data_IF_764790405905
#
_entry.id   IF_764790405905
#
_cell.length_a   1.000
_cell.length_b   1.000
_cell.length_c   1.000
_cell.angle_alpha   90.00
_cell.angle_beta   90.00
_cell.angle_gamma   90.00
#
_symmetry.space_group_name_H-M   'P 1'
#
loop_
_entity.id
_entity.type
_entity.pdbx_description
1 polymer ?
#
# COMPACT_ATOMS: atom_id res chain seq x y z
N UNK A 1 -49.26 0.91 -3.96
CA UNK A 1 -47.63 1.62 -4.57
C UNK A 1 -46.87 1.26 -4.30
N UNK A 2 -45.27 0.11 -4.28
CA UNK A 2 -44.95 0.21 -3.83
C UNK A 2 -43.49 0.99 -3.76
N UNK A 3 -42.84 1.12 -3.14
CA UNK A 3 -41.47 1.93 -3.45
C UNK A 3 -40.58 1.11 -4.03
N UNK A 4 -40.51 1.45 -5.31
CA UNK A 4 -39.11 0.54 -6.06
C UNK A 4 -37.61 1.27 -5.63
N UNK A 5 -37.58 0.62 -4.87
CA UNK A 5 -35.84 0.31 -3.96
C UNK A 5 -34.83 -0.30 -5.51
N UNK A 6 -34.64 1.08 -6.15
CA UNK A 6 -33.74 0.63 -7.21
C UNK A 6 -32.45 0.94 -6.44
N UNK A 7 -31.42 -0.44 -6.16
CA UNK A 7 -30.17 -0.65 -5.65
C UNK A 7 -29.22 0.11 -6.95
N UNK A 8 -28.67 0.89 -6.17
CA UNK A 8 -27.73 1.57 -7.01
C UNK A 8 -26.49 0.82 -6.52
N UNK A 9 -26.51 0.10 -7.92
CA UNK A 9 -25.06 -0.89 -8.18
C UNK A 9 -24.11 0.31 -8.22
N UNK A 10 -23.46 1.14 -7.32
CA UNK A 10 -22.05 1.71 -7.54
C UNK A 10 -20.67 0.68 -7.76
N UNK A 11 -20.03 0.42 -9.02
CA UNK A 11 -19.31 0.05 -9.26
C UNK A 11 -17.94 0.92 -9.02
N UNK A 12 -16.72 0.60 -8.31
CA UNK A 12 -15.43 1.41 -7.93
C UNK A 12 -14.11 0.20 -8.77
N UNK A 13 -13.89 1.01 -9.81
CA UNK A 13 -12.43 0.25 -10.68
C UNK A 13 -11.23 0.54 -9.96
N UNK A 14 -10.76 -0.75 -8.88
CA UNK A 14 -9.37 -0.16 -8.43
C UNK A 14 -8.51 -0.71 -9.73
N UNK A 15 -7.28 0.28 -9.58
CA UNK A 15 -6.12 -0.32 -10.61
C UNK A 15 -5.04 -0.97 -9.61
N UNK A 16 -4.96 -2.33 -9.52
CA UNK A 16 -3.88 -3.13 -8.94
C UNK A 16 -2.85 -3.06 -9.65
N UNK A 17 -1.34 -3.22 -8.84
CA UNK A 17 0.03 -3.80 -9.56
C UNK A 17 -0.49 -4.58 -10.94
N UNK A 18 0.24 -4.67 -12.50
CA UNK A 18 0.12 -6.07 -12.85
C UNK A 18 1.08 -6.78 -12.30
N UNK A 19 0.86 -8.23 -12.71
CA UNK A 19 1.81 -9.32 -12.19
C UNK A 19 3.11 -9.36 -12.55
N UNK A 20 4.53 -9.65 -12.45
CA UNK A 20 5.77 -9.46 -13.10
C UNK A 20 6.24 -10.58 -12.42
N UNK A 21 6.79 -11.49 -12.92
CA UNK A 21 7.92 -12.58 -12.56
C UNK A 21 8.75 -12.08 -11.72
N UNK A 22 9.48 -12.64 -10.77
CA UNK A 22 10.10 -12.12 -9.29
C UNK A 22 11.01 -13.06 -9.28
N UNK A 23 12.51 -13.14 -9.21
CA UNK A 23 13.25 -14.23 -8.34
C UNK A 23 13.14 -14.66 -7.88
N UNK A 24 13.46 -15.93 -7.22
CA UNK A 24 12.92 -16.55 -5.87
C UNK A 24 14.33 -17.48 -5.68
N UNK A 25 14.81 -17.40 -4.51
CA UNK A 25 16.29 -17.63 -3.82
C UNK A 25 15.68 -18.87 -2.64
N UNK A 26 15.79 -19.69 -2.63
CA UNK A 26 15.58 -20.71 -1.76
C UNK A 26 16.75 -20.98 -1.16
N UNK A 27 17.01 -20.16 0.06
CA UNK A 27 18.56 -21.05 1.19
C UNK A 27 17.96 -21.75 2.24
N UNK A 28 18.78 -21.88 3.29
CA UNK A 28 18.77 -23.20 3.79
C UNK A 28 17.64 -22.96 5.06
N UNK A 29 17.24 -21.69 5.33
CA UNK A 29 16.35 -21.22 6.50
C UNK A 29 15.45 -20.08 6.08
N UNK A 30 15.64 -19.36 4.72
CA UNK A 30 14.94 -18.34 4.28
C UNK A 30 14.56 -18.27 2.98
N UNK A 31 13.94 -17.77 3.02
CA UNK A 31 13.20 -17.43 1.25
C UNK A 31 13.16 -15.74 0.96
N UNK A 32 13.95 -15.54 -0.23
CA UNK A 32 14.23 -14.42 -0.53
C UNK A 32 13.45 -14.53 -2.15
N UNK A 33 12.45 -13.31 -1.79
CA UNK A 33 11.75 -12.56 -3.66
C UNK A 33 12.48 -11.63 -3.83
N UNK A 34 12.65 -11.20 -4.89
CA UNK A 34 13.32 -10.21 -5.94
C UNK A 34 12.39 -10.05 -7.38
N UNK A 35 12.42 -8.57 -7.13
CA UNK A 35 11.93 -7.71 -8.39
C UNK A 35 13.10 -7.94 -10.04
N UNK A 36 12.59 -8.33 -10.97
CA UNK A 36 13.18 -8.79 -12.28
C UNK A 36 13.36 -6.99 -12.62
N UNK A 37 14.40 -6.16 -11.59
CA UNK A 37 14.75 -4.53 -12.16
C UNK A 37 15.96 -4.80 -13.13
N UNK A 38 16.28 -4.67 -13.91
CA UNK A 38 17.67 -4.43 -14.50
C UNK A 38 18.77 -3.77 -14.22
N UNK A 39 18.44 -2.63 -13.55
CA UNK A 39 19.15 -1.45 -13.01
C UNK A 39 19.28 -0.73 -11.98
N UNK A 40 18.73 -1.36 -11.08
CA UNK A 40 18.52 -0.50 -9.65
C UNK A 40 19.60 -1.33 -8.70
N UNK A 41 20.21 -0.38 -7.86
CA UNK A 41 21.67 -0.88 -6.87
C UNK A 41 20.91 -1.05 -5.83
N UNK A 42 19.51 -1.16 -5.78
CA UNK A 42 18.49 -2.00 -4.44
C UNK A 42 17.29 -2.39 -5.19
N UNK A 43 16.95 -3.62 -5.32
CA UNK A 43 15.77 -4.34 -5.71
C UNK A 43 14.89 -4.01 -4.43
N UNK A 44 13.78 -4.14 -4.80
CA UNK A 44 12.66 -4.38 -3.90
C UNK A 44 12.52 -6.07 -3.75
N UNK A 45 12.35 -6.25 -2.39
CA UNK A 45 12.62 -7.41 -1.89
C UNK A 45 11.51 -7.79 -0.57
N UNK A 46 11.16 -8.81 -0.78
CA UNK A 46 10.47 -9.94 -0.04
C UNK A 46 11.11 -11.20 0.59
N UNK A 47 11.53 -11.29 2.20
CA UNK A 47 11.88 -12.07 2.44
C UNK A 47 11.06 -12.73 4.57
N UNK A 48 11.33 -14.61 3.99
CA UNK A 48 10.91 -15.15 5.35
C UNK A 48 11.29 -16.21 5.51
N UNK A 49 10.86 -16.84 6.72
CA UNK A 49 11.70 -18.05 7.27
C UNK A 49 11.41 -19.33 6.08
N UNK A 50 12.10 -20.21 5.74
CA UNK A 50 11.57 -21.23 4.69
C UNK A 50 10.67 -22.30 5.55
N UNK A 51 10.98 -21.96 6.53
CA UNK A 51 9.87 -23.19 7.91
C UNK A 51 8.15 -22.38 7.66
N UNK A 52 7.84 -21.27 7.25
CA UNK A 52 6.56 -20.27 6.91
C UNK A 52 5.88 -20.81 5.73
N UNK A 53 6.56 -21.58 4.43
CA UNK A 53 6.30 -22.04 3.23
C UNK A 53 5.52 -23.07 3.97
N UNK A 54 4.14 -23.20 3.89
CA UNK A 54 3.38 -24.12 4.17
C UNK A 54 2.54 -24.96 1.99
N UNK A 55 4.16 -25.60 2.12
CA UNK A 55 3.93 -26.71 1.15
C UNK A 55 3.37 -27.87 1.15
N UNK A 56 2.35 -28.51 0.51
CA UNK A 56 1.37 -29.76 0.81
C UNK A 56 2.84 -31.07 0.39
N UNK A 57 2.81 -31.79 1.37
CA UNK A 57 3.54 -32.90 1.66
C UNK A 57 3.65 -33.84 0.18
N UNK A 58 5.12 -33.71 -0.04
CA UNK A 58 5.13 -33.97 -1.77
C UNK A 58 5.36 -33.26 -3.23
N UNK A 59 5.31 -32.22 -2.59
CA UNK A 59 5.36 -30.81 -3.72
C UNK A 59 7.36 -30.34 -3.60
N UNK A 60 7.56 -30.93 -4.38
CA UNK A 60 8.86 -30.32 -4.71
C UNK A 60 9.20 -28.78 -5.10
N UNK A 61 10.24 -28.60 -4.57
CA UNK A 61 10.27 -27.13 -4.26
C UNK A 61 11.28 -26.41 -5.09
N UNK A 62 11.11 -27.11 -6.11
CA UNK A 62 11.53 -26.83 -8.02
C UNK A 62 10.89 -26.10 -8.40
N UNK A 63 9.21 -26.33 -8.19
CA UNK A 63 8.30 -25.55 -9.02
C UNK A 63 7.45 -24.38 -8.74
N UNK A 64 8.38 -23.72 -7.38
CA UNK A 64 7.78 -22.63 -6.65
C UNK A 64 8.01 -21.34 -7.96
N UNK A 65 7.06 -20.33 -8.05
CA UNK A 65 7.32 -19.50 -9.15
C UNK A 65 6.52 -18.42 -8.02
N UNK A 66 7.36 -17.15 -8.18
CA UNK A 66 6.65 -15.84 -7.42
C UNK A 66 6.65 -14.70 -8.28
N UNK A 67 6.16 -14.04 -8.30
CA UNK A 67 5.76 -12.85 -8.67
C UNK A 67 6.33 -12.05 -7.45
N UNK A 68 6.66 -10.24 -8.46
CA UNK A 68 7.20 -9.30 -7.29
C UNK A 68 6.27 -8.16 -8.63
N UNK A 69 5.81 -7.43 -8.31
CA UNK A 69 5.77 -6.20 -8.97
C UNK A 69 5.76 -4.87 -7.95
N UNK A 70 6.25 -3.91 -8.38
CA UNK A 70 6.68 -2.37 -8.42
C UNK A 70 6.14 -1.25 -8.99
N UNK A 71 5.47 -0.23 -8.80
CA UNK A 71 5.47 0.58 -10.13
C UNK A 71 6.45 1.13 -10.47
N UNK A 72 6.62 1.14 -11.77
CA UNK A 72 8.22 1.50 -12.31
C UNK A 72 7.97 3.08 -12.62
N UNK A 73 7.23 3.67 -12.32
CA UNK A 73 6.94 5.34 -12.94
C UNK A 73 6.99 6.15 -11.42
N UNK A 74 7.62 6.53 -11.28
CA UNK A 74 7.69 7.65 -9.57
C UNK A 74 6.24 7.76 -9.74
N UNK A 75 5.84 7.62 -7.87
CA UNK A 75 4.17 8.11 -8.06
C UNK A 75 3.77 9.40 -7.87
N UNK A 76 4.89 10.37 -8.13
CA UNK A 76 5.24 11.33 -7.06
C UNK A 76 4.94 12.82 -7.95
N UNK A 77 4.66 12.68 -9.22
CA UNK A 77 3.89 14.01 -10.14
C UNK A 77 2.70 14.31 -10.38
N UNK A 78 1.72 13.66 -10.81
CA UNK A 78 0.22 13.94 -10.78
C UNK A 78 -0.58 12.89 -10.83
N UNK A 79 -1.19 12.58 -9.67
CA UNK A 79 -2.27 11.73 -8.93
C UNK A 79 -3.35 11.31 -9.90
N UNK A 80 -3.16 10.45 -11.13
CA UNK A 80 -3.74 9.96 -11.91
C UNK A 80 -4.06 8.34 -11.05
N UNK A 81 -3.61 8.01 -10.37
CA UNK A 81 -3.90 6.96 -9.72
C UNK A 81 -3.86 6.85 -8.27
N UNK A 82 -4.01 7.63 -7.70
CA UNK A 82 -5.10 7.68 -6.16
C UNK A 82 -6.17 6.91 -6.02
N UNK A 83 -5.50 6.07 -5.23
CA UNK A 83 -6.55 5.02 -4.75
C UNK A 83 -7.51 4.48 -3.06
N UNK A 84 -8.61 4.60 -3.19
CA UNK A 84 -9.19 4.69 -2.13
C UNK A 84 -8.93 3.73 -1.11
N UNK A 85 -8.51 4.11 0.84
CA UNK A 85 -7.94 3.66 1.57
C UNK A 85 -9.33 3.80 2.82
N UNK A 86 -9.16 2.74 3.38
CA UNK A 86 -10.51 1.99 5.03
C UNK A 86 -9.34 2.63 5.72
N UNK A 87 -9.80 3.45 7.02
CA UNK A 87 -9.51 3.72 8.29
C UNK A 87 -10.06 3.13 9.39
N UNK A 88 -9.77 2.45 9.93
CA UNK A 88 -11.13 1.63 10.60
C UNK A 88 -10.64 2.60 11.94
N UNK A 89 -11.62 3.62 12.75
CA UNK A 89 -11.26 3.53 14.24
C UNK A 89 -12.41 3.29 14.97
N UNK A 90 -12.48 3.07 16.29
CA UNK A 90 -13.89 2.25 17.25
C UNK A 90 -15.15 2.34 16.78
N UNK A 91 -15.30 3.54 16.56
CA UNK A 91 -16.71 3.89 16.09
C UNK A 91 -17.03 4.49 14.69
N UNK A 92 -16.18 4.98 13.90
CA UNK A 92 -16.29 5.92 12.47
C UNK A 92 -15.30 5.31 11.65
N UNK A 93 -15.75 4.77 10.50
CA UNK A 93 -15.13 4.38 9.10
C UNK A 93 -14.63 5.47 7.93
N UNK A 94 -13.58 6.02 7.76
CA UNK A 94 -13.01 7.17 7.02
C UNK A 94 -12.66 6.66 5.84
N UNK A 95 -13.03 7.06 4.75
CA UNK A 95 -12.77 6.83 3.67
C UNK A 95 -11.10 7.84 3.34
N UNK A 96 -10.23 7.23 2.80
CA UNK A 96 -8.93 8.29 2.72
C UNK A 96 -8.65 8.16 0.93
N UNK A 97 -7.62 8.79 0.62
CA UNK A 97 -7.26 9.14 -0.61
C UNK A 97 -5.82 9.13 -0.19
N UNK A 98 -5.38 7.67 -0.78
CA UNK A 98 -4.13 7.16 -0.75
C UNK A 98 -3.03 7.59 -1.54
N UNK A 99 -2.25 8.37 -1.55
CA UNK A 99 -0.83 8.07 -2.49
C UNK A 99 0.25 7.60 -2.22
N UNK A 100 0.67 5.94 -2.67
CA UNK A 100 1.42 5.21 -2.47
C UNK A 100 2.98 6.00 -3.24
N UNK A 101 3.45 5.68 -2.11
CA UNK A 101 5.42 5.95 -1.99
C UNK A 101 6.14 5.19 -2.40
N UNK A 102 5.58 3.98 -2.06
CA UNK A 102 6.22 2.10 -2.79
C UNK A 102 4.80 1.39 -2.82
N UNK A 103 5.02 0.22 -3.52
CA UNK A 103 3.90 -0.49 -3.72
C UNK A 103 4.42 -1.59 -4.51
N UNK A 104 4.17 -3.09 -3.28
CA UNK A 104 4.63 -4.32 -3.92
C UNK A 104 3.00 -5.15 -3.79
N UNK A 105 3.20 -6.25 -4.86
CA UNK A 105 2.08 -7.30 -5.04
C UNK A 105 3.07 -8.50 -5.02
N UNK A 106 2.86 -9.49 -4.22
CA UNK A 106 3.29 -11.11 -4.05
C UNK A 106 2.62 -11.67 -3.93
N UNK A 107 2.85 -12.58 -4.90
CA UNK A 107 2.40 -14.30 -4.68
C UNK A 107 3.31 -15.13 -4.84
N UNK A 108 3.44 -16.60 -4.67
CA UNK A 108 3.75 -17.26 -4.61
C UNK A 108 2.68 -18.66 -5.36
N UNK A 109 3.12 -19.37 -5.69
CA UNK A 109 2.50 -20.91 -6.73
C UNK A 109 3.54 -21.64 -6.40
N UNK A 110 2.83 -22.97 -6.13
CA UNK A 110 3.59 -24.26 -5.78
C UNK A 110 3.08 -25.21 -6.92
N UNK A 111 2.63 -25.65 -8.19
CA UNK A 111 2.41 -26.85 -9.05
C UNK A 111 1.15 -26.08 -9.30
N UNK A 112 0.97 -24.88 -9.68
CA UNK A 112 -0.12 -24.41 -9.82
C UNK A 112 -1.32 -23.71 -9.02
N UNK A 113 -0.56 -23.91 -8.10
CA UNK A 113 -1.76 -23.77 -6.61
C UNK A 113 -0.97 -22.25 -5.87
N UNK A 114 -1.85 -21.82 -5.17
CA UNK A 114 -1.13 -20.62 -4.77
C UNK A 114 -0.63 -20.85 -2.93
N UNK A 115 0.57 -20.48 -2.92
CA UNK A 115 1.07 -20.61 -1.53
C UNK A 115 0.55 -19.64 -0.74
N UNK A 116 0.36 -20.09 0.29
CA UNK A 116 -0.22 -19.06 1.64
C UNK A 116 1.21 -19.28 2.19
N UNK A 117 1.64 -17.84 3.18
CA UNK A 117 2.62 -17.88 4.16
C UNK A 117 2.09 -16.78 5.04
N UNK A 118 2.54 -17.40 5.77
CA UNK A 118 1.93 -16.58 7.26
C UNK A 118 3.17 -15.86 7.96
N UNK A 119 3.37 -14.57 8.44
CA UNK A 119 4.91 -13.85 8.54
C UNK A 119 4.68 -13.62 10.21
N UNK A 120 5.64 -13.81 10.84
CA UNK A 120 6.16 -12.00 10.02
C UNK A 120 7.49 -12.19 8.65
N UNK A 121 7.17 -11.67 7.58
CA UNK A 121 7.47 -11.35 6.78
C UNK A 121 8.28 -9.89 6.21
N UNK A 122 9.12 -9.91 6.27
CA UNK A 122 9.82 -8.72 5.72
C UNK A 122 9.77 -8.00 4.67
N UNK A 123 9.37 -7.05 4.19
CA UNK A 123 9.37 -6.49 2.81
C UNK A 123 9.91 -5.22 2.81
N UNK A 124 11.00 -5.15 1.56
CA UNK A 124 11.92 -3.76 1.83
C UNK A 124 11.58 -2.90 0.11
N UNK A 125 11.20 -2.28 0.23
CA UNK A 125 11.46 -1.39 -0.66
C UNK A 125 11.65 -0.17 -0.92
N UNK A 126 12.19 0.24 -2.22
CA UNK A 126 13.23 1.24 -2.52
C UNK A 126 11.75 2.70 -2.49
N UNK A 127 12.44 3.57 -1.97
CA UNK A 127 11.70 4.63 -2.03
C UNK A 127 12.33 5.98 -2.45
N UNK A 128 11.50 6.66 -3.69
CA UNK A 128 12.05 7.44 -4.83
C UNK A 128 12.54 8.82 -3.82
N UNK A 129 14.02 9.35 -4.67
CA UNK A 129 14.59 10.00 -4.38
C UNK A 129 13.80 11.54 -4.28
N UNK A 130 12.45 11.59 -4.60
CA UNK A 130 11.90 12.58 -4.60
C UNK A 130 10.81 12.74 -3.22
N UNK A 131 10.97 11.94 -2.74
CA UNK A 131 10.25 11.96 -1.09
C UNK A 131 10.92 13.30 -0.29
N UNK A 132 10.27 13.80 0.77
CA UNK A 132 10.52 14.61 2.08
C UNK A 132 10.93 13.60 3.11
N UNK A 133 11.13 12.32 2.85
CA UNK A 133 11.39 11.42 4.24
C UNK A 133 12.90 11.52 4.12
N UNK A 134 13.05 11.18 5.47
CA UNK A 134 14.50 10.97 6.21
C UNK A 134 14.39 9.50 6.98
N UNK A 135 15.97 8.97 6.92
CA UNK A 135 15.94 8.28 7.58
C UNK A 135 15.14 8.00 9.10
N UNK A 136 14.75 7.03 9.69
CA UNK A 136 13.67 6.58 10.66
C UNK A 136 12.39 7.26 10.85
N UNK A 137 12.04 8.28 9.91
CA UNK A 137 10.45 8.25 9.64
C UNK A 137 10.14 7.17 9.44
N UNK A 138 8.27 7.14 9.91
CA UNK A 138 7.55 5.83 9.52
C UNK A 138 6.70 6.23 8.73
N UNK A 139 6.48 5.45 7.70
CA UNK A 139 4.80 5.01 6.69
C UNK A 139 4.14 4.36 6.90
N UNK A 140 2.86 4.47 7.59
CA UNK A 140 1.89 3.54 7.59
C UNK A 140 1.97 2.50 6.20
N UNK A 141 1.80 1.00 6.67
CA UNK A 141 1.40 -0.07 6.18
C UNK A 141 0.26 -0.16 5.50
N UNK A 142 -0.34 -0.12 4.30
CA UNK A 142 -1.63 -1.00 3.98
C UNK A 142 -1.63 -2.38 3.45
N UNK A 143 -2.53 -3.20 3.71
CA UNK A 143 -2.57 -4.65 3.07
C UNK A 143 -4.35 -3.98 2.22
N UNK A 144 -4.10 -5.05 0.95
CA UNK A 144 -5.61 -4.32 0.37
C UNK A 144 -6.18 -5.73 0.54
N UNK A 145 -7.28 -5.71 1.32
CA UNK A 145 -7.86 -6.55 1.58
C UNK A 145 -9.11 -7.01 0.34
N UNK A 146 -8.69 -7.99 -0.30
CA UNK A 146 -9.97 -8.40 -1.55
C UNK A 146 -11.34 -8.76 -1.19
N UNK A 147 -11.63 -9.48 -0.22
CA UNK A 147 -13.06 -9.43 0.79
C UNK A 147 -13.44 -8.06 0.76
N UNK A 148 -13.17 -6.82 1.27
CA UNK A 148 -13.40 -6.14 1.55
C UNK A 148 -13.55 -4.60 -0.09
N UNK A 149 -12.57 -4.72 -0.87
CA UNK A 149 -12.24 -4.08 -1.84
C UNK A 149 -11.37 -2.83 -1.39
N UNK A 150 -11.13 -2.92 -0.38
CA UNK A 150 -10.71 -1.52 0.26
C UNK A 150 -8.81 -1.93 1.04
N UNK A 151 -8.21 -0.84 1.09
CA UNK A 151 -6.65 -1.03 1.66
C UNK A 151 -7.36 -0.57 3.33
N UNK A 152 -6.42 -1.47 3.80
CA UNK A 152 -6.34 -1.37 5.32
C UNK A 152 -5.04 -0.84 6.30
N UNK A 153 -5.32 -0.39 6.97
CA UNK A 153 -4.13 0.24 8.15
C UNK A 153 -3.72 -1.28 8.88
N UNK A 154 -2.29 -1.05 8.41
CA UNK A 154 -1.79 -3.05 9.21
C UNK A 154 -0.56 -2.74 10.60
N UNK A 155 -0.18 -0.73 10.09
CA UNK A 155 0.70 -0.43 11.23
C UNK A 155 1.75 0.17 10.38
N UNK A 156 2.89 0.18 11.24
CA UNK A 156 3.87 1.45 10.49
C UNK A 156 5.29 1.08 10.47
N UNK A 157 5.56 1.05 8.99
CA UNK A 157 6.98 0.44 8.72
C UNK A 157 8.30 1.91 8.70
N UNK A 158 8.84 1.92 8.59
CA UNK A 158 10.45 2.23 9.28
C UNK A 158 11.03 2.40 7.59
N UNK A 159 11.30 4.21 7.52
CA UNK A 159 12.42 4.47 6.49
C UNK A 159 13.94 4.04 7.11
N UNK A 160 14.84 3.71 6.34
CA UNK A 160 16.15 3.26 5.94
C UNK A 160 17.32 3.68 5.40
N UNK A 161 18.42 4.37 5.89
CA UNK A 161 19.11 4.44 4.69
C UNK A 161 20.00 3.50 4.76
N UNK A 162 19.96 2.99 3.21
CA UNK A 162 20.60 1.93 2.98
C UNK A 162 21.69 2.20 1.53
N UNK A 163 22.76 2.54 2.05
CA UNK A 163 23.65 3.09 0.51
C UNK A 163 23.52 4.21 0.90
N UNK A 164 22.97 5.22 -0.43
CA UNK A 164 22.52 6.26 -0.56
C UNK A 164 21.17 6.15 -1.03
N UNK A 165 20.68 5.31 -0.93
CA UNK A 165 18.75 4.92 -1.43
C UNK A 165 17.69 4.55 0.15
N UNK A 166 16.86 5.42 0.21
CA UNK A 166 15.61 5.18 1.31
C UNK A 166 15.08 4.27 0.97
N UNK A 167 15.13 3.33 1.54
CA UNK A 167 14.32 2.14 1.50
C UNK A 167 13.15 1.90 3.01
N UNK A 168 12.08 1.88 2.40
CA UNK A 168 10.51 1.31 3.38
C UNK A 168 11.02 -0.21 3.83
N UNK A 169 11.20 -0.21 4.96
CA UNK A 169 10.74 -1.85 5.28
C UNK A 169 9.55 -1.81 6.59
N UNK A 170 8.93 -3.04 6.18
CA UNK A 170 8.26 -3.37 7.31
C UNK A 170 8.18 -5.09 7.60
N UNK A 171 7.52 -5.17 8.47
CA UNK A 171 7.27 -6.57 8.83
C UNK A 171 5.58 -7.20 8.65
N UNK A 172 5.05 -7.67 7.46
CA UNK A 172 4.00 -8.18 7.23
C UNK A 172 3.73 -9.62 7.33
N UNK A 173 2.44 -9.61 8.12
CA UNK A 173 1.36 -11.10 8.88
C UNK A 173 1.25 -11.55 7.36
N UNK A 174 1.16 -11.84 5.63
CA UNK A 174 1.14 -12.80 4.73
C UNK A 174 1.72 -11.74 3.73
N UNK A 175 1.70 -12.83 2.39
CA UNK A 175 2.36 -12.29 1.19
C UNK A 175 0.52 -11.30 0.64
N UNK A 176 0.86 -10.97 -0.26
CA UNK A 176 -0.25 -10.19 -0.80
C UNK A 176 0.25 -8.62 -1.49
N UNK A 177 -0.58 -7.45 -1.67
CA UNK A 177 -0.68 -6.16 -2.14
C UNK A 177 -0.56 -5.74 -0.94
N UNK A 178 0.55 -5.00 -0.65
CA UNK A 178 1.25 -3.82 0.21
C UNK A 178 1.44 -2.60 -0.22
N UNK A 179 1.16 -1.90 0.30
CA UNK A 179 1.90 0.01 -0.11
C UNK A 179 1.90 0.88 1.04
N UNK A 180 3.17 1.62 0.82
CA UNK A 180 4.17 2.52 2.30
C UNK A 180 3.09 3.87 1.45
N UNK A 181 2.13 4.20 2.83
CA UNK A 181 1.25 5.51 1.91
C UNK A 181 1.18 6.69 3.31
N UNK A 182 1.61 7.84 3.09
CA UNK A 182 0.88 8.20 4.37
C UNK A 182 -0.74 8.72 4.28
N UNK A 183 -0.80 8.67 5.65
CA UNK A 183 -2.06 9.28 5.52
C UNK A 183 -2.46 10.61 5.58
N UNK A 184 -3.42 11.08 4.25
CA UNK A 184 -4.00 11.94 4.18
C UNK A 184 -3.77 12.96 5.61
N UNK A 185 -3.40 14.69 5.45
CA UNK A 185 -3.52 15.31 6.69
C UNK A 185 -5.22 15.39 7.05
N UNK A 186 -5.45 16.01 8.24
CA UNK A 186 -7.01 15.78 8.66
C UNK A 186 -7.03 17.05 7.66
N UNK A 187 -8.79 16.94 7.09
CA UNK A 187 -9.42 17.64 6.71
C UNK A 187 -9.75 19.07 7.12
N UNK A 188 -8.93 19.82 7.47
CA UNK A 188 -8.81 21.57 7.54
C UNK A 188 -10.53 21.68 7.03
N UNK A 189 -11.16 21.82 8.14
CA UNK A 189 -12.37 22.22 7.74
C UNK A 189 -12.34 23.90 8.26
N UNK A 190 -11.71 24.95 7.03
CA UNK A 190 -11.68 26.27 6.83
C UNK A 190 -12.60 26.63 7.61
N UNK A 191 -12.84 26.86 9.04
CA UNK A 191 -13.66 27.66 9.71
C UNK A 191 -13.41 29.35 9.03
N UNK A 192 -14.62 29.21 7.98
CA UNK A 192 -14.94 30.65 7.44
C UNK A 192 -14.57 31.84 8.50
N UNK A 193 -13.39 32.87 8.44
CA UNK A 193 -13.65 33.55 9.61
C UNK A 193 -15.34 34.48 9.35
N UNK A 194 -15.63 34.35 10.55
CA UNK A 194 -16.86 35.09 10.51
C UNK A 194 -16.37 36.65 9.82
N UNK A 195 -17.42 37.10 8.77
CA UNK A 195 -16.96 38.07 8.22
C UNK A 195 -18.12 39.15 9.73
N UNK A 196 -16.85 40.25 10.14
CA UNK A 196 -17.31 41.27 11.05
C UNK A 196 -18.43 41.96 10.09
N UNK A 197 -19.94 42.21 10.34
CA UNK A 197 -20.74 43.03 10.12
C UNK A 197 -20.33 44.12 10.27
N UNK A 198 -20.75 44.72 8.80
CA UNK A 198 -20.51 46.38 8.33
C UNK A 198 -21.69 46.77 9.46
N UNK A 199 -21.74 48.04 9.98
CA UNK A 199 -23.20 48.31 10.50
C UNK A 199 -24.10 49.11 9.09
N UNK A 200 -25.30 49.31 9.28
CA UNK A 200 -25.84 49.71 8.55
C UNK A 200 -26.41 51.41 9.00
N UNK A 201 -25.50 52.34 8.18
CA UNK A 201 -25.67 53.91 8.38
C UNK A 201 -26.67 54.20 7.69
N UNK A 202 -27.77 54.69 8.46
CA UNK A 202 -28.94 54.80 7.71
C UNK A 202 -29.04 56.60 7.50
N UNK A 203 -29.75 56.72 6.09
CA UNK A 203 -29.55 58.01 5.40
C UNK A 203 -30.28 59.05 6.28
N UNK A 204 -29.61 60.25 6.36
CA UNK A 204 -30.47 61.60 6.90
C UNK A 204 -30.17 62.18 5.67
N UNK A 205 -32.24 62.25 5.40
CA UNK A 205 -32.69 63.42 4.79
C UNK A 205 -31.97 64.46 5.01
N UNK A 206 -31.94 65.68 4.10
CA UNK A 206 -31.91 66.63 3.99
C UNK A 206 -31.97 67.33 2.22
#
# INVERSE_FOLDING_TARGET
>A
MSPDLTSLFSSVTLSLLPQNQGNIWLFDDSVLITGKLPDISYQPSVQFPKSHLMLSDGSNTSTVMAYLTVPQRHLGKDCVNCTPGIIHNKSVFRSVELRAMAAVSTLLYSGGQEVQVKGPIQISLPLAHTTNLRPSDTLPAWDFNTKTGAWENQGLGIVKMVGDHLVWTYIASHLGYWIAAPLPPPTVIWAMPAQWNSSPTTPTCS
#
